data_IF_119322786422
#
_entry.id   IF_119322786422
#
_cell.length_a   1.000
_cell.length_b   1.000
_cell.length_c   1.000
_cell.angle_alpha   90.00
_cell.angle_beta   90.00
_cell.angle_gamma   90.00
#
_symmetry.space_group_name_H-M   'P 1'
#
loop_
_entity.id
_entity.type
_entity.pdbx_description
1 polymer ?
#
# COMPACT_ATOMS: atom_id res chain seq x y z
N UNK A 1 -8.48 1.98 -9.40
CA UNK A 1 -9.56 1.55 -8.50
C UNK A 1 -9.06 1.47 -7.02
N UNK A 2 -9.79 1.46 -6.26
CA UNK A 2 -10.06 1.00 -4.36
C UNK A 2 -10.30 1.44 -4.01
N UNK A 3 -11.05 -0.06 -2.87
CA UNK A 3 -11.28 -0.65 -2.07
C UNK A 3 -10.61 -0.84 -1.01
N UNK A 4 -11.67 -0.08 0.95
CA UNK A 4 -11.12 -0.71 1.38
C UNK A 4 -11.91 -0.90 2.66
N UNK A 5 -11.92 -1.74 3.52
CA UNK A 5 -12.61 -2.37 4.79
C UNK A 5 -11.37 -1.74 6.27
N UNK A 6 -12.01 -0.99 7.18
CA UNK A 6 -11.53 -1.04 8.04
C UNK A 6 -11.94 -0.77 9.72
N UNK A 7 -11.65 -1.75 10.40
CA UNK A 7 -12.37 -1.77 11.69
C UNK A 7 -11.25 -1.45 13.19
N UNK A 8 -11.92 -1.34 13.97
CA UNK A 8 -11.14 -0.65 15.27
C UNK A 8 -11.35 -0.56 16.76
N UNK A 9 -11.06 -1.68 17.46
CA UNK A 9 -11.54 -1.98 18.81
C UNK A 9 -10.59 -0.50 19.55
N UNK A 10 -11.47 -0.30 20.43
CA UNK A 10 -10.26 -0.09 21.71
C UNK A 10 -10.90 -0.06 23.06
N UNK A 11 -10.86 -0.46 24.29
CA UNK A 11 -11.14 -0.34 24.83
C UNK A 11 -10.04 -0.02 26.42
N UNK A 12 -10.45 -0.21 27.29
CA UNK A 12 -9.94 0.51 29.49
C UNK A 12 -10.68 0.06 29.89
N UNK A 13 -10.08 -0.58 30.67
CA UNK A 13 -10.19 -1.17 31.89
C UNK A 13 -9.77 -0.98 33.55
N UNK A 14 -9.98 -0.38 34.42
CA UNK A 14 -9.75 0.14 35.82
C UNK A 14 -10.28 -1.50 36.92
N UNK A 15 -9.08 -2.67 36.70
CA UNK A 15 -9.43 -3.48 37.69
C UNK A 15 -9.27 -3.40 39.14
N UNK A 16 -8.10 -2.32 39.37
CA UNK A 16 -8.32 -2.03 40.70
C UNK A 16 -8.03 -0.63 40.86
N UNK A 17 -8.06 0.06 41.89
CA UNK A 17 -7.86 1.22 42.20
C UNK A 17 -6.53 1.44 41.25
N UNK A 18 -5.25 0.34 42.37
CA UNK A 18 -3.86 0.50 41.61
C UNK A 18 -3.53 0.07 40.15
N UNK A 19 -4.14 -0.66 39.71
CA UNK A 19 -4.34 -1.38 38.08
C UNK A 19 -5.28 -1.54 37.32
N UNK A 20 -4.59 -0.46 36.23
CA UNK A 20 -5.85 -0.36 35.08
C UNK A 20 -5.09 -0.92 33.60
N UNK A 21 -5.78 -1.70 32.62
CA UNK A 21 -5.51 -2.05 31.52
C UNK A 21 -5.94 -1.26 30.64
N UNK A 22 -5.35 -0.94 29.28
CA UNK A 22 -5.49 -0.39 28.20
C UNK A 22 -5.24 -1.30 26.60
N UNK A 23 -6.10 -1.40 25.51
CA UNK A 23 -6.46 -2.07 24.78
C UNK A 23 -6.63 -1.37 23.92
N UNK A 24 -6.21 -1.28 22.30
CA UNK A 24 -6.62 -0.56 21.00
C UNK A 24 -6.05 -1.67 19.63
N UNK A 25 -6.96 -1.91 18.83
CA UNK A 25 -6.54 -2.78 17.93
C UNK A 25 -6.98 -2.27 16.76
N UNK A 26 -6.64 -1.99 15.37
CA UNK A 26 -6.80 -1.95 14.33
C UNK A 26 -6.50 -3.23 12.95
N UNK A 27 -7.92 -3.06 12.16
CA UNK A 27 -7.45 -4.09 10.86
C UNK A 27 -7.81 -3.13 9.58
N UNK A 28 -7.00 -3.19 8.65
CA UNK A 28 -7.20 -2.78 7.52
C UNK A 28 -7.10 -3.56 6.72
N UNK A 29 -8.06 -3.64 5.73
CA UNK A 29 -8.20 -4.64 4.44
C UNK A 29 -7.88 -3.45 3.10
N UNK A 30 -6.90 -3.51 2.06
CA UNK A 30 -7.60 -2.91 0.69
C UNK A 30 -6.83 -3.40 -0.25
N UNK A 31 -7.64 -3.07 -1.58
CA UNK A 31 -7.35 -3.88 -2.46
C UNK A 31 -7.43 -2.85 -3.81
N UNK A 32 -5.59 -2.57 -4.87
CA UNK A 32 -5.88 -1.44 -5.70
C UNK A 32 -5.92 -2.11 -6.74
N UNK A 33 -6.57 -1.57 -7.78
CA UNK A 33 -6.36 -1.80 -8.78
C UNK A 33 -5.56 -0.72 -9.51
N UNK A 34 -4.58 -1.31 -10.12
CA UNK A 34 -3.25 0.23 -11.31
C UNK A 34 -2.58 -0.41 -11.71
N UNK A 35 -2.94 -0.08 -13.60
CA UNK A 35 -1.85 -0.49 -14.48
C UNK A 35 -1.76 0.97 -15.05
N UNK A 36 -0.70 1.06 -13.88
CA UNK A 36 0.12 2.88 -14.32
C UNK A 36 0.16 3.36 -16.20
N UNK A 37 -0.47 3.53 -16.76
CA UNK A 37 -0.39 3.86 -18.31
C UNK A 37 -1.21 5.10 -18.28
N UNK A 38 -0.37 6.22 -18.91
CA UNK A 38 -0.90 7.21 -19.74
C UNK A 38 -0.79 8.90 -19.30
N UNK A 39 -0.98 9.03 -18.28
CA UNK A 39 -1.09 10.46 -17.80
C UNK A 39 0.62 11.33 -18.55
N UNK A 40 1.68 10.57 -17.95
CA UNK A 40 2.53 11.15 -19.46
C UNK A 40 2.89 11.20 -20.88
N UNK A 41 2.26 10.16 -21.29
CA UNK A 41 2.03 10.15 -22.68
C UNK A 41 1.61 10.65 -23.64
N UNK A 42 0.16 11.11 -22.62
CA UNK A 42 -1.09 12.01 -23.30
C UNK A 42 -0.44 13.58 -23.65
N UNK A 43 0.90 14.01 -22.55
CA UNK A 43 1.51 15.32 -22.74
C UNK A 43 2.74 15.52 -23.04
N UNK A 44 3.07 14.19 -23.65
CA UNK A 44 4.47 13.86 -23.95
C UNK A 44 4.48 13.22 -25.50
N UNK A 45 3.83 13.09 -26.25
CA UNK A 45 3.82 12.65 -27.35
C UNK A 45 3.27 14.05 -28.26
N UNK A 46 3.81 14.02 -29.70
CA UNK A 46 3.18 15.05 -30.55
C UNK A 46 1.41 14.51 -31.20
N UNK A 47 0.86 15.80 -30.98
CA UNK A 47 -0.10 15.34 -31.74
C UNK A 47 -1.17 14.98 -32.57
N UNK A 48 0.16 14.41 -33.62
CA UNK A 48 0.00 14.10 -34.99
C UNK A 48 0.35 12.68 -35.11
N UNK A 49 0.18 11.48 -33.91
CA UNK A 49 0.11 10.60 -33.96
C UNK A 49 -1.23 9.96 -33.66
N UNK A 50 -1.99 8.99 -34.40
CA UNK A 50 -3.43 8.60 -34.09
C UNK A 50 -3.13 7.97 -32.67
N UNK A 51 -4.17 7.66 -32.40
CA UNK A 51 -4.59 6.71 -31.02
C UNK A 51 -5.20 5.60 -31.14
N UNK A 52 -5.62 5.27 -32.40
CA UNK A 52 -6.08 4.51 -33.34
C UNK A 52 -5.68 3.88 -34.89
N UNK A 53 -5.29 2.65 -35.13
CA UNK A 53 -4.84 2.49 -36.79
C UNK A 53 -6.28 2.81 -37.52
N UNK A 54 -5.86 3.27 -38.85
CA UNK A 54 -7.03 3.58 -39.48
C UNK A 54 -6.54 2.84 -40.93
N UNK A 55 -8.27 2.51 -41.85
CA UNK A 55 -7.77 1.67 -43.13
C UNK A 55 -7.80 3.05 -44.44
N UNK A 56 -7.73 2.93 -45.61
CA UNK A 56 -7.41 3.95 -46.14
C UNK A 56 -8.83 4.87 -46.79
N UNK A 57 -10.21 4.59 -45.83
CA UNK A 57 -10.88 5.38 -45.78
C UNK A 57 -11.28 5.80 -44.46
N UNK A 58 -10.67 5.81 -43.54
CA UNK A 58 -10.21 6.67 -42.81
C UNK A 58 -10.92 5.74 -41.45
N UNK A 59 -11.69 4.62 -41.54
CA UNK A 59 -12.45 3.76 -40.00
C UNK A 59 -11.33 3.26 -39.33
N UNK A 60 -11.89 3.06 -38.35
CA UNK A 60 -10.93 2.29 -37.11
C UNK A 60 -10.90 1.07 -38.08
N UNK A 61 -9.38 0.56 -37.45
CA UNK A 61 -9.01 -1.04 -37.99
C UNK A 61 -9.44 -1.84 -36.80
N UNK A 62 -10.25 -3.08 -37.02
CA UNK A 62 -10.55 -3.89 -36.07
C UNK A 62 -9.52 -5.20 -36.00
N UNK A 63 -9.41 -5.93 -34.92
CA UNK A 63 -8.86 -7.18 -35.06
C UNK A 63 -9.64 -8.24 -34.16
N UNK A 64 -9.56 -9.53 -34.02
CA UNK A 64 -10.14 -10.22 -32.72
C UNK A 64 -10.29 -10.16 -31.42
N UNK A 65 -9.53 -8.57 -31.16
CA UNK A 65 -9.23 -8.26 -29.63
C UNK A 65 -10.20 -6.65 -29.73
N UNK A 66 -10.73 -6.37 -30.70
CA UNK A 66 -11.48 -5.31 -31.07
C UNK A 66 -10.51 -3.99 -31.61
N UNK A 67 -10.69 -2.98 -31.47
CA UNK A 67 -10.10 -1.77 -32.34
C UNK A 67 -8.50 -1.61 -31.69
N UNK A 68 -8.20 -1.70 -33.35
CA UNK A 68 -6.26 -1.61 -33.36
C UNK A 68 -5.93 -0.46 -32.82
N UNK A 69 -5.39 -0.54 -31.84
CA UNK A 69 -4.40 0.79 -31.39
C UNK A 69 -2.84 1.26 -32.11
N UNK A 70 -2.41 2.33 -32.17
CA UNK A 70 -1.38 2.67 -32.41
C UNK A 70 -0.33 2.48 -31.47
N UNK A 71 0.43 1.02 -31.41
CA UNK A 71 1.72 0.95 -30.52
C UNK A 71 2.97 1.57 -31.30
N UNK A 72 2.94 2.44 -32.26
CA UNK A 72 4.25 3.24 -32.82
C UNK A 72 5.07 1.88 -33.76
N UNK A 73 4.51 0.69 -33.85
CA UNK A 73 5.57 -0.01 -34.68
C UNK A 73 4.85 -0.90 -36.06
N UNK A 74 6.38 -1.03 -36.61
CA UNK A 74 5.37 -1.58 -37.93
C UNK A 74 5.03 -2.58 -37.89
N UNK A 75 5.06 -3.45 -36.89
CA UNK A 75 4.83 -4.72 -36.37
C UNK A 75 2.44 -4.86 -36.37
N UNK A 76 2.51 -3.58 -35.77
CA UNK A 76 0.94 -4.19 -35.56
C UNK A 76 0.31 -2.53 -36.05
N UNK A 77 1.00 -1.75 -37.58
CA UNK A 77 0.65 -0.70 -38.40
C UNK A 77 1.54 -0.42 -39.37
N UNK A 78 1.05 0.62 -40.46
CA UNK A 78 1.72 1.21 -41.04
C UNK A 78 2.66 2.37 -40.55
N UNK A 79 2.57 2.62 -39.27
CA UNK A 79 2.89 3.82 -38.74
C UNK A 79 4.19 3.85 -37.67
N UNK A 80 5.21 4.41 -38.38
CA UNK A 80 6.32 4.22 -37.13
C UNK A 80 6.57 5.46 -36.38
N UNK A 81 6.26 5.06 -35.11
CA UNK A 81 6.23 6.43 -33.72
C UNK A 81 7.74 6.27 -33.34
N UNK A 82 8.69 7.05 -33.09
CA UNK A 82 9.69 7.52 -32.62
C UNK A 82 9.64 7.25 -31.10
N UNK A 83 9.02 7.99 -30.69
CA UNK A 83 8.78 8.24 -29.18
C UNK A 83 7.94 6.84 -28.56
N UNK A 84 8.59 6.50 -27.48
CA UNK A 84 7.59 4.98 -26.77
C UNK A 84 6.76 4.08 -27.57
N UNK A 85 7.68 3.48 -28.71
CA UNK A 85 7.56 2.45 -29.62
C UNK A 85 7.49 1.26 -29.04
N UNK A 86 6.21 0.53 -29.45
CA UNK A 86 5.61 -0.85 -28.85
C UNK A 86 4.37 -0.63 -27.65
N UNK A 87 4.45 0.66 -27.31
CA UNK A 87 3.64 1.34 -26.18
C UNK A 87 2.57 1.76 -26.84
N UNK A 88 1.60 1.27 -26.32
CA UNK A 88 -0.32 2.09 -26.18
C UNK A 88 -0.52 1.75 -24.90
N UNK A 89 -0.58 3.15 -23.86
CA UNK A 89 -0.85 3.32 -22.55
C UNK A 89 -2.12 3.18 -22.72
N UNK A 90 -3.72 3.22 -23.54
CA UNK A 90 -4.64 3.11 -23.04
C UNK A 90 -4.94 2.13 -23.25
N UNK A 91 -4.75 1.32 -24.63
CA UNK A 91 -4.45 -0.06 -24.93
C UNK A 91 -4.53 -1.24 -23.34
N UNK A 92 -2.86 -0.83 -23.10
CA UNK A 92 -2.19 -1.64 -21.97
C UNK A 92 -2.97 -1.31 -20.56
N UNK A 93 -3.66 -0.08 -20.55
CA UNK A 93 -4.65 -0.01 -18.98
C UNK A 93 -5.79 -0.87 -19.13
N UNK A 94 -6.02 -0.83 -20.36
CA UNK A 94 -7.46 -2.25 -20.71
C UNK A 94 -6.74 -3.49 -20.41
N UNK A 95 -5.92 -3.63 -21.10
CA UNK A 95 -5.38 -5.34 -21.26
C UNK A 95 -4.95 -6.19 -20.09
N UNK A 96 -3.46 -4.68 -19.62
CA UNK A 96 -3.06 -5.69 -18.44
C UNK A 96 -4.01 -5.79 -17.24
N UNK A 97 -3.36 -6.71 -16.35
CA UNK A 97 -3.71 -6.73 -15.14
C UNK A 97 -2.68 -6.10 -13.94
N UNK A 98 -2.55 -5.58 -12.77
CA UNK A 98 -1.65 -5.34 -11.73
C UNK A 98 -3.47 -4.79 -10.48
N UNK A 99 -2.65 -5.60 -9.34
CA UNK A 99 -3.81 -5.79 -8.47
C UNK A 99 -3.09 -5.52 -7.34
N UNK A 100 -2.67 -4.82 -6.53
CA UNK A 100 -2.39 -5.21 -5.02
C UNK A 100 -3.22 -5.27 -3.68
N UNK A 101 -3.36 -6.38 -3.09
CA UNK A 101 -4.11 -6.52 -2.31
C UNK A 101 -3.27 -6.27 -0.63
N UNK A 102 -3.18 -5.72 0.72
CA UNK A 102 -2.22 -5.43 1.56
C UNK A 102 -3.62 -5.42 2.49
N UNK A 103 -3.17 -5.77 3.67
CA UNK A 103 -3.64 -6.25 5.21
C UNK A 103 -2.56 -5.48 6.18
N UNK A 104 -3.62 -4.77 7.35
CA UNK A 104 -2.23 -4.30 7.82
C UNK A 104 -3.81 -4.14 9.44
N UNK A 105 -2.88 -4.76 10.11
CA UNK A 105 -3.07 -5.16 11.94
C UNK A 105 -2.18 -4.28 12.86
N UNK A 106 -2.69 -3.69 13.30
CA UNK A 106 -2.44 -2.60 14.50
C UNK A 106 -2.93 -3.30 15.80
N UNK A 107 -1.82 -3.43 16.91
CA UNK A 107 -2.56 -3.87 18.44
C UNK A 107 -1.08 -3.23 19.05
N UNK A 108 -2.36 -2.28 20.04
CA UNK A 108 -1.20 -1.92 21.39
C UNK A 108 -1.88 -2.27 22.47
N UNK A 109 -1.52 -2.55 23.75
CA UNK A 109 -2.11 -2.65 25.01
C UNK A 109 -0.80 -1.94 25.83
N UNK A 110 -1.72 -1.94 26.74
CA UNK A 110 -0.74 -1.22 27.84
C UNK A 110 -1.76 -1.39 29.50
N UNK A 111 -0.54 -1.75 30.30
CA UNK A 111 -0.83 -1.81 31.75
C UNK A 111 -0.20 -0.64 32.56
N UNK A 112 -1.06 0.32 33.43
CA UNK A 112 -0.42 1.30 34.32
C UNK A 112 -0.65 0.25 36.13
N UNK A 113 0.22 -0.11 36.93
CA UNK A 113 0.15 -0.03 38.24
C UNK A 113 0.56 1.27 38.93
N UNK A 114 -0.14 1.74 39.78
CA UNK A 114 -0.15 2.78 40.55
C UNK A 114 0.53 1.95 42.01
N UNK A 115 1.70 2.10 42.66
CA UNK A 115 2.31 1.67 44.01
C UNK A 115 2.48 2.57 44.66
N UNK A 116 2.64 2.45 46.02
CA UNK A 116 2.96 3.68 46.86
C UNK A 116 2.22 4.84 46.98
N UNK A 117 2.41 5.98 47.61
CA UNK A 117 1.32 7.11 47.57
C UNK A 117 1.45 7.61 46.02
N UNK A 118 3.30 7.99 44.99
CA UNK A 118 3.42 8.49 43.85
C UNK A 118 4.20 8.11 43.61
N UNK A 119 4.30 6.68 42.95
CA UNK A 119 4.78 5.98 41.53
C UNK A 119 3.83 5.22 40.94
N UNK A 120 4.17 5.26 39.65
CA UNK A 120 3.30 4.88 38.82
C UNK A 120 4.33 4.21 38.27
N UNK A 121 3.91 2.60 37.79
CA UNK A 121 4.39 2.01 36.71
C UNK A 121 3.51 2.01 35.43
N UNK A 122 4.35 2.14 34.10
CA UNK A 122 3.62 1.65 32.65
C UNK A 122 4.53 0.86 32.07
N UNK A 123 3.20 -0.34 31.55
CA UNK A 123 3.92 -1.19 30.27
C UNK A 123 3.51 -1.17 29.12
N UNK A 124 3.66 -0.42 28.18
CA UNK A 124 2.91 -0.52 27.24
C UNK A 124 4.00 -1.33 25.85
N UNK A 125 2.71 -1.97 25.07
CA UNK A 125 3.40 -3.08 23.99
C UNK A 125 2.72 -2.30 22.65
N UNK A 126 3.44 -2.65 21.64
CA UNK A 126 3.01 -2.10 20.22
C UNK A 126 3.30 -2.86 19.55
N UNK A 127 2.97 -3.70 18.23
CA UNK A 127 2.81 -4.76 17.34
C UNK A 127 2.23 -4.24 16.39
N UNK A 128 2.83 -4.38 14.90
CA UNK A 128 2.26 -3.48 14.00
C UNK A 128 2.46 -5.21 13.12
N UNK A 129 1.54 -5.56 11.90
CA UNK A 129 2.43 -6.46 10.68
C UNK A 129 1.24 -5.50 9.30
N UNK A 130 1.77 -5.76 8.81
CA UNK A 130 1.62 -5.12 7.16
C UNK A 130 2.03 -6.25 6.03
N UNK A 131 0.94 -6.50 5.83
CA UNK A 131 1.40 -7.99 4.34
C UNK A 131 0.69 -6.87 2.72
N UNK A 132 1.55 -7.41 2.06
CA UNK A 132 0.94 -6.87 0.46
C UNK A 132 1.41 -7.91 -0.71
N UNK A 133 0.13 -8.25 -1.41
CA UNK A 133 0.24 -8.82 -2.03
C UNK A 133 0.46 -8.65 -3.69
N UNK A 134 1.02 -8.30 -4.59
CA UNK A 134 0.90 -7.97 -5.62
C UNK A 134 0.66 -8.86 -7.15
N UNK A 135 -0.69 -8.92 -7.80
CA UNK A 135 -0.28 -9.94 -8.61
C UNK A 135 -0.66 -9.27 -10.39
N UNK A 136 0.20 -9.33 -11.08
CA UNK A 136 -0.02 -8.56 -12.21
C UNK A 136 0.39 -9.78 -13.47
N UNK A 137 0.14 -9.00 -14.23
CA UNK A 137 -0.37 -10.11 -16.44
C UNK A 137 -0.23 -8.65 -16.95
N UNK A 138 0.83 -9.20 -18.03
CA UNK A 138 0.79 -8.41 -19.43
C UNK A 138 0.11 -9.31 -20.09
N UNK A 139 -0.74 -8.44 -21.15
CA UNK A 139 -1.58 -9.22 -22.47
C UNK A 139 -0.30 -9.60 -23.38
N UNK A 140 -0.75 -11.37 -24.09
CA UNK A 140 0.05 -11.90 -24.87
C UNK A 140 -0.49 -11.05 -26.70
N UNK A 141 -0.89 -9.75 -26.66
CA UNK A 141 -1.81 -9.59 -28.14
C UNK A 141 -0.83 -8.61 -28.84
N UNK A 142 -0.50 -7.48 -27.76
CA UNK A 142 0.55 -6.28 -28.17
C UNK A 142 1.16 -5.88 -27.49
N UNK A 143 2.34 -4.84 -27.85
CA UNK A 143 2.88 -4.39 -27.19
C UNK A 143 4.51 -5.00 -27.10
N UNK A 144 5.30 -4.75 -26.10
CA UNK A 144 6.78 -5.59 -25.86
C UNK A 144 5.71 -7.12 -25.58
N UNK A 145 5.46 -7.20 -24.84
CA UNK A 145 4.88 -8.61 -24.15
C UNK A 145 4.13 -9.39 -25.32
N UNK A 146 3.89 -8.99 -26.13
CA UNK A 146 3.59 -9.81 -27.65
C UNK A 146 4.89 -10.92 -27.73
N UNK A 147 5.96 -10.12 -27.60
CA UNK A 147 7.40 -10.84 -28.19
C UNK A 147 7.54 -12.34 -27.02
N UNK A 148 7.41 -12.17 -26.04
CA UNK A 148 6.89 -13.11 -24.79
C UNK A 148 5.83 -14.07 -24.58
N UNK A 149 4.92 -13.91 -25.11
CA UNK A 149 3.43 -14.22 -25.10
C UNK A 149 2.96 -14.11 -23.93
N UNK A 150 3.07 -12.98 -23.23
CA UNK A 150 2.53 -12.37 -22.41
C UNK A 150 3.53 -13.17 -21.11
N UNK A 151 3.02 -12.32 -19.73
CA UNK A 151 3.50 -13.36 -18.47
C UNK A 151 2.73 -12.82 -17.36
N UNK A 152 2.54 -13.44 -16.18
CA UNK A 152 2.07 -13.26 -15.00
C UNK A 152 2.83 -13.28 -13.69
N UNK A 153 2.71 -12.81 -13.30
CA UNK A 153 3.80 -12.20 -11.67
C UNK A 153 2.83 -12.41 -10.68
N UNK A 154 3.23 -12.71 -9.51
CA UNK A 154 3.10 -13.01 -7.93
C UNK A 154 4.17 -11.86 -7.27
N UNK A 155 3.81 -11.13 -6.40
CA UNK A 155 4.67 -10.54 -5.21
C UNK A 155 3.85 -10.29 -3.88
N UNK A 156 4.73 -11.11 -2.94
CA UNK A 156 4.68 -11.10 -1.84
C UNK A 156 5.55 -10.53 -0.55
N UNK A 157 4.77 -9.59 0.23
CA UNK A 157 6.29 -9.19 1.24
C UNK A 157 5.24 -8.79 2.58
N UNK A 158 5.90 -8.64 3.97
CA UNK A 158 5.56 -8.52 4.86
C UNK A 158 6.41 -8.15 6.10
N UNK A 159 6.42 -6.94 6.45
CA UNK A 159 6.62 -6.22 7.51
C UNK A 159 6.04 -6.45 8.75
N UNK A 160 6.91 -7.36 10.11
CA UNK A 160 6.41 -7.33 11.07
C UNK A 160 7.06 -5.70 12.39
N UNK A 161 6.47 -5.39 13.37
CA UNK A 161 7.29 -4.56 14.46
C UNK A 161 6.58 -4.90 15.21
N UNK A 162 7.67 -4.63 16.67
CA UNK A 162 6.97 -4.89 17.91
C UNK A 162 8.26 -4.10 18.90
N UNK A 163 7.00 -2.82 19.53
CA UNK A 163 7.84 -2.26 20.40
C UNK A 163 7.46 -2.39 21.86
N UNK A 164 8.16 -2.62 22.72
CA UNK A 164 8.06 -2.51 24.48
C UNK A 164 8.23 -1.61 25.03
N UNK A 165 7.74 -0.82 25.77
CA UNK A 165 8.52 0.24 26.73
C UNK A 165 7.60 0.31 28.03
N UNK A 166 8.84 0.10 28.79
CA UNK A 166 8.39 0.42 30.40
C UNK A 166 8.88 1.55 30.93
N UNK A 167 7.88 2.18 31.62
CA UNK A 167 7.87 3.85 32.15
C UNK A 167 8.04 3.79 33.78
N UNK A 168 9.13 4.02 34.89
CA UNK A 168 8.89 4.37 35.80
C UNK A 168 8.68 5.87 36.17
N UNK A 169 7.58 6.34 36.43
CA UNK A 169 7.50 7.35 36.89
C UNK A 169 6.84 7.81 38.61
N UNK A 170 7.76 8.58 39.01
CA UNK A 170 7.56 9.44 40.29
C UNK A 170 7.40 10.70 40.79
N UNK A 171 6.09 11.48 41.09
CA UNK A 171 5.70 12.53 41.15
C UNK A 171 5.45 13.12 42.71
N UNK A 172 5.82 13.42 43.02
CA UNK A 172 5.79 14.50 45.03
C UNK A 172 5.41 15.52 45.10
N UNK A 173 4.17 15.93 45.73
CA UNK A 173 3.91 17.11 45.99
C UNK A 173 4.07 17.58 47.27
N UNK A 174 4.66 18.38 47.83
CA UNK A 174 4.47 19.41 49.33
C UNK A 174 4.35 20.47 49.46
N UNK A 175 3.43 21.25 49.82
CA UNK A 175 3.48 22.79 50.09
C UNK A 175 3.27 23.30 48.53
N UNK A 176 4.47 23.98 48.20
CA UNK A 176 3.93 25.03 46.94
C UNK A 176 5.24 24.51 46.19
N UNK A 177 5.43 22.89 46.05
CA UNK A 177 6.52 22.84 46.10
C UNK A 177 6.02 21.02 45.12
N UNK A 178 6.78 20.72 43.89
CA UNK A 178 6.46 19.32 43.01
C UNK A 178 7.60 19.65 42.34
N UNK A 179 8.18 17.96 42.56
CA UNK A 179 9.23 17.31 42.04
C UNK A 179 8.39 16.33 40.99
N UNK A 180 8.93 15.84 39.93
CA UNK A 180 8.41 14.83 38.61
C UNK A 180 10.10 13.90 38.37
N UNK A 181 9.92 12.71 38.34
CA UNK A 181 10.64 11.94 37.53
C UNK A 181 10.56 10.72 37.02
N UNK A 182 11.06 10.74 35.86
CA UNK A 182 10.64 9.42 34.87
C UNK A 182 11.88 8.76 34.16
N UNK A 183 11.94 7.35 34.71
CA UNK A 183 12.79 6.38 33.94
C UNK A 183 12.62 5.41 33.33
N UNK A 184 12.65 5.70 31.71
CA UNK A 184 11.96 5.01 30.55
C UNK A 184 13.04 3.73 29.87
N UNK A 185 12.68 2.85 29.32
CA UNK A 185 13.34 1.69 28.72
C UNK A 185 12.30 1.13 27.13
N UNK A 186 13.12 0.92 26.26
CA UNK A 186 12.37 1.06 25.11
C UNK A 186 13.08 -0.43 24.22
N UNK A 187 12.55 -0.91 24.13
CA UNK A 187 13.25 -2.05 22.77
C UNK A 187 12.15 -2.37 21.56
N UNK A 188 12.86 -2.00 20.58
CA UNK A 188 12.22 -1.90 19.32
C UNK A 188 13.15 -3.06 18.07
N UNK A 189 12.10 -3.71 17.34
CA UNK A 189 12.42 -4.67 16.83
C UNK A 189 11.53 -4.68 14.99
N UNK A 190 11.75 -4.73 14.15
CA UNK A 190 11.30 -4.96 12.82
C UNK A 190 12.22 -6.36 11.96
N UNK A 191 10.88 -6.77 11.43
CA UNK A 191 11.00 -7.73 10.84
C UNK A 191 10.44 -7.43 9.36
N UNK A 192 11.01 -8.04 7.98
CA UNK A 192 10.84 -7.64 6.82
C UNK A 192 11.14 -8.97 6.24
N UNK A 193 10.05 -9.75 5.44
CA UNK A 193 10.45 -10.86 4.81
C UNK A 193 9.50 -10.53 3.48
#
# INVERSE_FOLDING_TARGET
DYQRISTRLKASYQAKSWLKFGGNMSYVHSVTNDVATGFSTAFSIAPIYPLYLRDSNGNIMQDRNGKMYDFGDTSSGPLYRPYSPKLNSLNQGMMNYNRTSSNTFNGNGSMEINFLKDFKFSFNVGASIRESRNSSAENPYYGLSKQTNGWVGAEHWRRATLNLQQLLNYTHSWELHNVSLMLGHENYRSDYD
#
